data_IF_128262007584
#
_entry.id   IF_128262007584
#
_cell.length_a   1.000
_cell.length_b   1.000
_cell.length_c   1.000
_cell.angle_alpha   90.00
_cell.angle_beta   90.00
_cell.angle_gamma   90.00
#
_symmetry.space_group_name_H-M   'P 1'
#
loop_
_entity.id
_entity.type
_entity.pdbx_description
1 polymer ?
#
# COMPACT_ATOMS: atom_id res chain seq x y z
N UNK A 1 5.29 5.14 1.39
CA UNK A 1 3.96 5.25 1.38
C UNK A 1 3.80 6.38 1.74
N UNK A 2 2.64 7.29 1.22
CA UNK A 2 1.88 8.31 1.83
C UNK A 2 0.91 8.28 3.06
N UNK A 3 1.01 9.81 3.31
CA UNK A 3 0.23 9.69 4.71
C UNK A 3 -0.15 11.28 4.36
N UNK A 4 -1.73 11.02 4.52
CA UNK A 4 -2.26 12.14 3.61
C UNK A 4 -3.14 12.65 4.70
N UNK A 5 -3.31 13.97 5.20
CA UNK A 5 -4.79 14.50 5.86
C UNK A 5 -5.62 14.65 5.25
N UNK A 6 -6.50 14.51 5.90
CA UNK A 6 -7.98 14.51 4.73
C UNK A 6 -8.41 15.91 4.66
N UNK A 7 -8.01 16.96 5.83
CA UNK A 7 -8.32 18.42 5.14
C UNK A 7 -7.23 18.58 3.56
N UNK A 8 -6.26 17.87 3.26
CA UNK A 8 -5.59 18.33 1.84
C UNK A 8 -6.72 18.53 0.86
N UNK A 9 -7.56 17.42 0.72
CA UNK A 9 -8.83 17.43 0.04
C UNK A 9 -9.36 18.21 -0.19
N UNK A 10 -9.74 19.41 0.70
CA UNK A 10 -10.44 20.78 0.45
C UNK A 10 -9.43 21.95 -0.04
N UNK A 11 -8.31 21.56 -0.05
CA UNK A 11 -7.18 22.23 -0.27
C UNK A 11 -7.04 22.05 -2.60
N UNK A 12 -7.42 23.14 -2.93
CA UNK A 12 -7.38 22.84 -4.55
C UNK A 12 -5.92 22.42 -5.12
N UNK A 13 -5.09 22.77 -4.82
CA UNK A 13 -3.77 22.83 -5.29
C UNK A 13 -2.79 21.13 -5.12
N UNK A 14 -3.42 21.02 -3.42
CA UNK A 14 -3.35 19.40 -2.58
C UNK A 14 -4.38 18.54 -3.51
N UNK A 15 -5.59 18.78 -3.55
CA UNK A 15 -6.42 18.30 -4.19
C UNK A 15 -6.32 17.42 -5.35
N UNK A 16 -5.49 18.33 -6.82
CA UNK A 16 -4.90 17.54 -7.94
C UNK A 16 -3.65 16.93 -7.38
N UNK A 17 -3.03 16.90 -6.62
CA UNK A 17 -1.81 16.11 -6.50
C UNK A 17 -2.08 14.76 -5.69
N UNK A 18 -3.26 14.95 -5.32
CA UNK A 18 -4.08 13.67 -4.44
C UNK A 18 -5.14 12.42 -5.49
N UNK A 19 -5.27 13.53 -5.99
CA UNK A 19 -6.42 12.75 -8.08
C UNK A 19 -5.08 11.99 -8.59
N UNK A 20 -3.97 12.51 -8.82
CA UNK A 20 -2.59 12.07 -9.41
C UNK A 20 -2.33 11.08 -8.66
N UNK A 21 -1.89 11.02 -7.34
CA UNK A 21 -1.81 9.63 -6.59
C UNK A 21 -3.34 8.75 -6.78
N UNK A 22 -4.37 8.89 -7.06
CA UNK A 22 -5.29 7.97 -7.11
C UNK A 22 -5.04 6.87 -8.67
N UNK A 23 -4.67 7.98 -9.55
CA UNK A 23 -4.66 7.60 -11.21
C UNK A 23 -2.74 7.22 -11.57
N UNK A 24 -1.99 7.11 -10.68
CA UNK A 24 -1.11 6.66 -10.63
C UNK A 24 -0.76 5.36 -10.74
N UNK A 25 -1.82 4.73 -10.44
CA UNK A 25 -2.00 2.72 -10.94
C UNK A 25 -2.84 2.24 -11.52
N UNK A 26 -3.31 3.05 -12.60
CA UNK A 26 -3.51 2.83 -13.77
C UNK A 26 -2.81 2.27 -15.18
N UNK A 27 -1.42 2.32 -14.54
CA UNK A 27 -0.54 1.51 -15.60
C UNK A 27 -0.27 -0.15 -15.01
N UNK A 28 -0.99 -1.30 -16.51
CA UNK A 28 -0.40 -2.73 -15.94
C UNK A 28 0.92 -2.95 -15.51
N UNK A 29 1.60 -2.08 -15.89
CA UNK A 29 3.00 -2.61 -15.74
C UNK A 29 3.58 -2.22 -14.02
N UNK A 30 2.94 -1.21 -13.56
CA UNK A 30 3.54 -0.97 -12.52
C UNK A 30 2.77 -1.56 -11.35
N UNK A 31 3.03 -2.25 -10.59
CA UNK A 31 2.56 -2.97 -9.54
C UNK A 31 2.43 -1.77 -8.11
N UNK A 32 0.95 -2.14 -7.16
CA UNK A 32 0.93 -0.60 -6.92
C UNK A 32 1.95 -1.26 -5.38
N UNK A 33 2.77 -0.39 -5.39
CA UNK A 33 3.90 -0.56 -4.20
C UNK A 33 3.72 0.75 -3.08
N UNK A 34 2.50 1.58 -3.99
CA UNK A 34 2.35 2.73 -2.82
C UNK A 34 0.94 2.62 -2.04
N UNK A 35 1.42 2.74 -0.49
CA UNK A 35 0.02 2.99 0.50
C UNK A 35 0.09 4.48 0.35
N UNK A 36 -1.37 4.00 0.44
CA UNK A 36 -2.13 5.68 0.92
C UNK A 36 -2.80 4.93 2.49
N UNK A 37 -2.60 6.17 3.55
CA UNK A 37 -2.66 6.14 4.61
C UNK A 37 -3.39 7.56 5.39
N UNK A 38 -4.55 7.65 6.26
CA UNK A 38 -5.02 8.55 6.19
C UNK A 38 -5.52 8.82 8.07
N UNK A 39 -4.27 9.42 8.67
CA UNK A 39 -4.81 9.49 9.69
C UNK A 39 -5.95 10.35 10.34
N UNK A 40 -6.60 9.65 11.46
CA UNK A 40 -8.14 10.65 11.86
C UNK A 40 -7.27 10.45 13.38
N UNK A 41 -7.36 11.78 13.90
CA UNK A 41 -7.53 11.89 15.40
C UNK A 41 -8.23 11.66 15.65
N UNK A 42 -8.86 10.97 17.03
CA UNK A 42 -10.09 10.90 17.65
C UNK A 42 -9.92 11.95 18.96
N UNK A 43 -8.74 12.91 19.02
CA UNK A 43 -8.38 13.95 19.89
C UNK A 43 -8.41 15.39 19.15
N UNK A 44 -8.81 15.41 17.97
CA UNK A 44 -8.98 16.71 16.85
C UNK A 44 -10.07 16.53 16.58
N UNK A 45 -10.57 17.57 17.51
CA UNK A 45 -12.29 18.01 17.52
C UNK A 45 -12.93 18.51 16.39
N UNK A 46 -11.98 19.21 15.44
CA UNK A 46 -12.28 19.85 14.29
C UNK A 46 -12.21 18.90 13.19
N UNK A 47 -11.51 17.90 13.11
CA UNK A 47 -11.52 16.73 12.32
C UNK A 47 -12.86 16.01 13.00
N UNK A 48 -13.14 15.46 13.73
CA UNK A 48 -14.71 15.39 14.46
C UNK A 48 -15.49 15.58 14.22
N UNK A 49 -15.67 16.95 13.99
CA UNK A 49 -16.93 17.48 13.77
C UNK A 49 -17.08 17.79 12.24
N UNK A 50 -16.24 17.56 11.43
CA UNK A 50 -16.28 17.93 9.42
C UNK A 50 -15.45 16.21 9.44
N UNK A 51 -16.05 15.38 10.40
CA UNK A 51 -15.61 14.13 9.43
C UNK A 51 -16.54 13.40 8.18
N UNK A 52 -17.64 14.06 8.78
CA UNK A 52 -18.49 13.45 7.36
C UNK A 52 -18.38 13.92 6.14
N UNK A 53 -18.13 15.26 6.18
CA UNK A 53 -17.66 16.22 4.97
C UNK A 53 -16.60 16.09 4.28
N UNK A 54 -15.37 15.53 5.56
CA UNK A 54 -14.08 15.38 4.97
C UNK A 54 -14.07 13.96 3.81
N UNK A 55 -14.74 13.21 4.82
CA UNK A 55 -14.70 11.77 4.12
C UNK A 55 -15.36 11.40 3.05
N UNK A 56 -16.36 12.43 3.08
CA UNK A 56 -16.96 12.65 1.40
C UNK A 56 -16.39 13.04 0.28
N UNK A 57 -15.18 13.88 0.53
CA UNK A 57 -14.08 14.81 -0.22
C UNK A 57 -13.43 13.45 -0.44
N UNK A 58 -13.10 12.78 0.32
CA UNK A 58 -12.13 11.48 0.52
C UNK A 58 -12.58 10.66 -0.33
N UNK A 59 -13.40 10.40 -0.60
CA UNK A 59 -14.51 9.06 -1.45
C UNK A 59 -14.24 9.95 -3.11
N UNK A 60 -14.29 11.20 -3.15
CA UNK A 60 -14.38 12.17 -4.06
C UNK A 60 -12.74 11.97 -5.17
N UNK A 61 -12.11 12.27 -4.36
CA UNK A 61 -10.27 12.15 -4.47
C UNK A 61 -9.94 11.00 -4.96
N UNK A 62 -10.30 9.60 -3.95
CA UNK A 62 -9.71 8.63 -4.13
C UNK A 62 -10.72 7.46 -4.89
N UNK A 63 -11.24 7.79 -5.78
CA UNK A 63 -12.86 6.91 -6.26
C UNK A 63 -12.10 5.70 -7.03
N UNK A 64 -11.06 5.69 -7.06
CA UNK A 64 -10.47 4.23 -8.04
C UNK A 64 -10.12 3.04 -6.83
N UNK A 65 -9.70 3.25 -5.93
CA UNK A 65 -9.09 2.89 -4.37
C UNK A 65 -10.34 2.61 -3.50
N UNK A 66 -11.37 3.53 -3.46
CA UNK A 66 -12.46 3.53 -2.90
C UNK A 66 -13.40 2.36 -3.37
N UNK A 67 -12.96 1.69 -4.70
CA UNK A 67 -14.03 1.00 -5.64
C UNK A 67 -13.70 -0.56 -5.47
N UNK A 68 -11.62 -0.57 -4.85
CA UNK A 68 -11.27 -1.72 -4.75
C UNK A 68 -11.30 -1.94 -3.66
N UNK A 69 -12.84 -2.84 -3.30
CA UNK A 69 -12.78 -3.12 -1.91
C UNK A 69 -11.77 -4.35 -1.25
N UNK A 70 -11.02 -4.82 -1.55
CA UNK A 70 -9.48 -5.59 -1.20
C UNK A 70 -8.26 -4.95 -1.40
N UNK A 71 -8.64 -3.67 -1.55
CA UNK A 71 -7.06 -2.72 -1.77
C UNK A 71 -6.58 -2.52 0.01
N UNK A 72 -5.12 -3.74 -0.40
CA UNK A 72 -4.69 -3.60 1.17
C UNK A 72 -3.53 -2.46 1.46
N UNK A 73 -3.38 -1.73 0.37
CA UNK A 73 -2.46 -0.73 -0.03
C UNK A 73 -3.55 0.64 0.95
N UNK A 74 -4.82 0.96 0.68
CA UNK A 74 -5.60 1.93 1.10
C UNK A 74 -5.91 1.83 2.42
N UNK A 75 -5.78 2.80 3.28
CA UNK A 75 -6.08 2.79 4.85
C UNK A 75 -7.18 4.42 5.00
N UNK A 76 -8.24 4.36 4.35
CA UNK A 76 -8.98 5.76 4.89
C UNK A 76 -9.01 6.44 5.97
N UNK A 77 -9.00 5.58 6.98
CA UNK A 77 -9.35 6.03 8.43
C UNK A 77 -8.16 5.25 9.58
N UNK A 78 -7.33 5.69 10.10
CA UNK A 78 -6.33 5.24 10.85
C UNK A 78 -6.19 6.01 12.17
N UNK A 79 -7.21 5.56 13.43
CA UNK A 79 -7.70 5.94 14.15
C UNK A 79 -6.59 6.32 15.69
N UNK A 80 -5.34 5.43 15.44
CA UNK A 80 -4.54 5.54 16.66
C UNK A 80 -2.80 5.10 16.06
N UNK A 81 -2.11 5.28 16.69
CA UNK A 81 -0.73 5.25 16.74
C UNK A 81 -0.90 3.32 16.35
N UNK A 82 -1.06 2.67 17.30
CA UNK A 82 -1.16 1.23 17.52
C UNK A 82 -2.20 0.75 16.20
N UNK A 83 -2.61 1.38 15.55
CA UNK A 83 -3.61 0.70 14.57
C UNK A 83 -2.39 1.32 13.12
N UNK A 84 -1.86 2.49 13.11
CA UNK A 84 -0.68 3.16 11.69
C UNK A 84 0.07 1.97 11.89
N UNK A 85 0.79 1.75 13.33
CA UNK A 85 1.81 0.85 12.88
C UNK A 85 1.59 -0.68 12.77
N UNK A 86 0.08 -1.37 13.13
CA UNK A 86 -0.37 -2.62 12.65
C UNK A 86 -0.27 -2.39 11.03
N UNK A 87 -1.24 -1.34 10.38
CA UNK A 87 -1.29 -1.13 8.98
C UNK A 87 -0.16 -0.73 8.04
N UNK A 88 0.38 0.09 8.38
CA UNK A 88 2.34 0.07 7.75
C UNK A 88 3.22 -1.28 7.61
N UNK A 89 3.09 -2.34 8.80
CA UNK A 89 3.38 -2.75 8.93
C UNK A 89 2.98 -4.44 7.67
N UNK A 90 1.25 -4.08 7.00
CA UNK A 90 0.41 -4.66 6.08
C UNK A 90 1.35 -4.46 4.88
N UNK A 91 1.27 -3.03 4.74
CA UNK A 91 1.20 -2.11 3.66
C UNK A 91 3.14 -3.17 3.44
N UNK A 92 3.77 -2.80 4.00
CA UNK A 92 5.36 -3.09 3.99
C UNK A 92 5.14 -4.36 3.27
N UNK A 93 4.92 -5.34 3.83
CA UNK A 93 4.99 -7.03 3.31
C UNK A 93 4.38 -6.96 2.41
N UNK A 94 2.94 -6.16 1.84
CA UNK A 94 1.93 -6.44 0.52
C UNK A 94 3.68 -5.56 -0.53
N UNK A 95 4.21 -4.78 -0.10
CA UNK A 95 5.12 -3.86 -0.89
C UNK A 95 6.15 -5.15 -1.41
N UNK A 96 6.58 -5.22 -0.32
CA UNK A 96 7.92 -6.18 -0.50
C UNK A 96 7.36 -7.55 -1.31
N UNK A 97 6.46 -8.27 -1.25
CA UNK A 97 6.05 -9.09 -1.96
C UNK A 97 5.46 -8.96 -3.03
N UNK A 98 5.43 -8.04 -3.60
CA UNK A 98 5.01 -7.49 -4.85
C UNK A 98 6.38 -6.96 -5.67
N UNK A 99 7.13 -6.73 -4.73
CA UNK A 99 8.57 -6.52 -5.50
C UNK A 99 9.32 -7.86 -6.04
N UNK A 100 9.24 -8.76 -4.68
CA UNK A 100 9.81 -10.12 -5.28
C UNK A 100 8.71 -10.95 -6.00
N UNK A 101 7.82 -11.02 -6.51
CA UNK A 101 7.11 -11.86 -7.65
C UNK A 101 7.43 -11.28 -8.66
N UNK A 102 7.91 -9.62 -8.65
CA UNK A 102 8.07 -9.43 -9.98
C UNK A 102 9.31 -8.97 -10.39
N UNK A 103 10.74 -9.27 -9.68
CA UNK A 103 12.13 -9.23 -9.74
C UNK A 103 12.84 -10.25 -10.53
N UNK A 104 12.87 -9.66 -11.87
CA UNK A 104 14.12 -8.97 -12.50
C UNK A 104 15.28 -8.39 -11.54
N UNK A 105 16.32 -9.05 -10.89
CA UNK A 105 17.38 -8.91 -10.01
C UNK A 105 18.23 -7.34 -10.50
N UNK A 106 17.79 -6.12 -10.36
CA UNK A 106 18.52 -5.13 -10.33
C UNK A 106 19.62 -5.09 -10.03
N UNK A 107 20.36 -6.08 -9.04
CA UNK A 107 21.53 -6.38 -9.19
C UNK A 107 22.16 -7.95 -10.40
N UNK A 108 22.99 -7.43 -11.29
CA UNK A 108 23.52 -9.14 -11.54
C UNK A 108 24.44 -9.81 -10.50
N UNK A 109 23.62 -10.94 -10.46
CA UNK A 109 24.42 -11.88 -9.37
C UNK A 109 25.98 -12.16 -9.50
N UNK A 110 26.39 -12.02 -8.42
CA UNK A 110 28.31 -11.91 -8.93
C UNK A 110 28.24 -13.57 -9.12
N UNK A 111 28.43 -13.28 -10.61
CA UNK A 111 29.23 -14.57 -11.62
C UNK A 111 29.86 -15.45 -10.33
N UNK A 112 29.50 -17.13 -10.53
CA UNK A 112 29.73 -17.87 -9.73
C UNK A 112 31.17 -17.74 -9.41
N UNK A 113 31.59 -17.98 -8.28
CA UNK A 113 32.33 -18.34 -7.36
C UNK A 113 31.99 -19.28 -6.34
N UNK A 114 31.07 -20.16 -6.21
CA UNK A 114 30.86 -21.41 -5.61
C UNK A 114 29.80 -21.44 -5.02
N UNK A 115 28.80 -21.26 -5.40
CA UNK A 115 27.17 -21.47 -4.58
C UNK A 115 27.22 -22.87 -4.57
N UNK A 116 27.13 -23.55 -3.63
CA UNK A 116 26.58 -25.26 -3.76
C UNK A 116 25.34 -25.37 -4.12
N UNK A 117 25.08 -26.43 -5.02
CA UNK A 117 23.75 -26.76 -5.53
C UNK A 117 22.54 -26.36 -4.73
N UNK A 118 21.75 -26.06 -5.60
CA UNK A 118 20.53 -25.33 -4.75
C UNK A 118 20.02 -26.93 -4.02
N UNK A 119 19.40 -27.37 -2.84
CA UNK A 119 19.02 -28.71 -2.71
C UNK A 119 17.65 -28.84 -3.60
N UNK A 120 17.55 -29.84 -4.52
CA UNK A 120 16.01 -29.91 -5.22
C UNK A 120 15.61 -30.76 -4.29
N UNK A 121 14.48 -30.85 -4.10
CA UNK A 121 13.60 -31.13 -3.13
C UNK A 121 12.57 -31.69 -4.10
N UNK A 122 13.15 -33.32 -3.77
CA UNK A 122 13.18 -34.33 -4.97
C UNK A 122 11.76 -35.01 -4.08
N UNK A 123 10.66 -34.55 -4.79
CA UNK A 123 9.09 -35.18 -4.39
C UNK A 123 9.09 -36.52 -4.71
N UNK A 124 10.06 -37.61 -5.58
CA UNK A 124 10.02 -38.99 -5.13
C UNK A 124 10.28 -39.72 -3.81
N UNK A 125 10.95 -39.36 -3.24
CA UNK A 125 11.12 -39.48 -1.48
C UNK A 125 9.74 -39.52 -0.52
N UNK A 126 8.96 -39.08 -1.03
CA UNK A 126 7.34 -39.10 0.03
C UNK A 126 7.30 -40.62 -0.01
N UNK A 127 7.10 -41.20 1.03
CA UNK A 127 6.53 -42.63 1.38
C UNK A 127 4.89 -42.57 0.92
N UNK A 128 4.46 -42.98 -0.60
CA UNK A 128 3.34 -43.18 -1.01
C UNK A 128 2.17 -43.34 0.44
N UNK A 129 0.77 -42.73 0.19
CA UNK A 129 -0.34 -43.66 0.14
C UNK A 129 -0.46 -44.91 0.24
#
# INVERSE_FOLDING_TARGET
>A
VFLVDAWATKLTDHRRALLDVDTWEESPEETETSAVMIPCSAEDDETRQHWRDLSYELRKTFVSRFARSDDRMFRPSVLSLPAFEADLRVALSVAQNRMHVKGVPHQPLPEDAGSPPRPVLDLSALPGT
#
